data_IF_723620941122
#
_entry.id   IF_723620941122
#
_cell.length_a   1.000
_cell.length_b   1.000
_cell.length_c   1.000
_cell.angle_alpha   90.00
_cell.angle_beta   90.00
_cell.angle_gamma   90.00
#
_symmetry.space_group_name_H-M   'P 1'
#
loop_
_entity.id
_entity.type
_entity.pdbx_description
1 polymer ?
#
# COMPACT_ATOMS: atom_id res chain seq x y z
N UNK A 1 3.18 3.39 -22.94
CA UNK A 1 3.90 1.88 -22.12
C UNK A 1 5.28 2.79 -21.73
N UNK A 2 5.58 2.30 -20.72
CA UNK A 2 6.44 2.55 -20.54
C UNK A 2 7.18 2.23 -19.09
N UNK A 3 8.62 2.29 -18.37
CA UNK A 3 9.02 1.81 -17.24
C UNK A 3 8.82 3.18 -15.91
N UNK A 4 7.93 2.96 -15.21
CA UNK A 4 7.52 4.05 -14.02
C UNK A 4 8.75 4.33 -13.09
N UNK A 5 9.99 3.44 -13.49
CA UNK A 5 10.61 3.97 -12.69
C UNK A 5 11.85 5.46 -13.33
N UNK A 6 11.26 5.40 -14.33
CA UNK A 6 12.13 6.66 -14.99
C UNK A 6 11.37 8.17 -15.07
N UNK A 7 12.46 9.13 -14.70
CA UNK A 7 11.49 10.01 -14.16
C UNK A 7 11.04 11.12 -15.65
N UNK A 8 11.20 10.22 -16.88
CA UNK A 8 10.86 10.84 -17.89
C UNK A 8 9.25 10.23 -18.29
N UNK A 9 9.38 8.81 -18.01
CA UNK A 9 7.63 8.39 -18.00
C UNK A 9 6.68 9.05 -16.98
N UNK A 10 7.39 9.59 -15.59
CA UNK A 10 6.47 9.92 -14.85
C UNK A 10 5.96 11.19 -15.38
N UNK A 11 6.92 12.02 -15.52
CA UNK A 11 6.69 13.45 -15.94
C UNK A 11 5.50 13.25 -16.78
N UNK A 12 5.61 12.49 -18.23
CA UNK A 12 4.94 12.19 -19.25
C UNK A 12 3.46 11.72 -18.47
N UNK A 13 3.67 11.13 -18.05
CA UNK A 13 2.07 10.83 -16.82
C UNK A 13 1.57 11.85 -16.07
N UNK A 14 2.27 13.16 -16.04
CA UNK A 14 1.62 13.81 -15.45
C UNK A 14 2.48 14.40 -13.54
N UNK A 15 3.54 13.37 -13.59
CA UNK A 15 3.85 13.75 -12.01
C UNK A 15 4.31 14.90 -11.12
N UNK A 16 4.89 15.70 -12.34
CA UNK A 16 4.74 16.96 -11.85
C UNK A 16 4.00 17.72 -11.63
N UNK A 17 2.61 17.76 -11.74
CA UNK A 17 1.60 18.68 -11.12
C UNK A 17 1.04 18.01 -10.28
N UNK A 18 0.90 16.23 -9.92
CA UNK A 18 0.05 15.57 -9.53
C UNK A 18 0.00 15.61 -7.84
N UNK A 19 -0.55 15.99 -6.91
CA UNK A 19 -0.84 15.98 -5.71
C UNK A 19 -0.45 14.74 -4.93
N UNK A 20 -1.03 13.66 -5.71
CA UNK A 20 -1.37 12.31 -5.37
C UNK A 20 -0.69 11.66 -6.01
N UNK A 21 -0.02 10.53 -6.65
CA UNK A 21 0.32 9.54 -7.02
C UNK A 21 0.27 7.66 -6.53
N UNK A 22 -0.71 7.12 -7.17
CA UNK A 22 -0.87 5.68 -6.91
C UNK A 22 -0.08 4.75 -7.61
N UNK A 23 0.39 3.61 -6.75
CA UNK A 23 1.45 3.20 -7.08
C UNK A 23 0.92 1.46 -7.29
N UNK A 24 0.65 0.71 -8.07
CA UNK A 24 0.35 -0.63 -8.11
C UNK A 24 1.00 -1.84 -8.72
N UNK A 25 2.39 -1.33 -9.03
CA UNK A 25 3.14 -2.24 -9.37
C UNK A 25 3.08 -4.21 -8.91
N UNK A 26 3.51 -4.92 -9.64
CA UNK A 26 3.29 -5.89 -9.26
C UNK A 26 4.83 -6.87 -8.57
N UNK A 27 5.70 -6.50 -9.32
CA UNK A 27 7.01 -6.91 -9.48
C UNK A 27 7.73 -5.82 -8.11
N UNK A 28 8.10 -6.49 -6.92
CA UNK A 28 9.09 -4.71 -5.88
C UNK A 28 10.19 -4.48 -6.36
N UNK A 29 10.78 -4.94 -6.88
CA UNK A 29 11.57 -4.00 -7.57
C UNK A 29 11.81 -2.96 -7.80
N UNK A 30 10.74 -3.02 -9.34
CA UNK A 30 10.41 -2.09 -10.12
C UNK A 30 9.39 -0.69 -9.39
N UNK A 31 8.45 -1.43 -7.77
CA UNK A 31 8.01 -0.94 -7.14
C UNK A 31 8.36 0.00 -6.40
N UNK A 32 9.60 -0.34 -5.77
CA UNK A 32 10.81 0.22 -4.90
C UNK A 32 10.90 1.31 -5.86
N UNK A 33 12.00 0.86 -6.82
CA UNK A 33 12.41 2.09 -7.51
C UNK A 33 11.75 3.43 -8.55
N UNK A 34 9.97 2.66 -8.48
CA UNK A 34 9.20 3.49 -9.11
C UNK A 34 9.03 4.75 -7.83
N UNK A 35 8.47 4.68 -6.16
CA UNK A 35 8.63 4.60 -5.23
C UNK A 35 10.23 5.82 -5.07
N UNK A 36 10.68 5.20 -5.05
CA UNK A 36 12.39 6.36 -4.61
C UNK A 36 12.00 7.32 -5.86
N UNK A 37 12.06 6.99 -7.16
CA UNK A 37 11.81 8.01 -8.28
C UNK A 37 10.78 9.13 -7.81
N UNK A 38 9.65 8.58 -7.63
CA UNK A 38 8.70 9.48 -7.22
C UNK A 38 9.36 10.60 -6.29
N UNK A 39 9.58 9.86 -4.86
CA UNK A 39 9.87 10.70 -4.23
C UNK A 39 10.89 11.71 -4.34
N UNK A 40 12.24 11.33 -4.98
CA UNK A 40 13.31 12.07 -5.26
C UNK A 40 12.54 13.19 -6.34
N UNK A 41 11.94 13.19 -7.36
CA UNK A 41 11.84 14.28 -8.49
C UNK A 41 10.63 15.07 -8.65
N UNK A 42 9.94 14.15 -7.30
CA UNK A 42 8.40 15.04 -7.43
C UNK A 42 8.27 14.96 -6.13
N UNK A 43 9.18 15.70 -4.76
CA UNK A 43 9.15 15.41 -3.52
C UNK A 43 7.82 15.99 -2.87
N UNK A 44 6.69 16.73 -3.25
CA UNK A 44 5.46 17.59 -2.88
C UNK A 44 4.69 16.02 -3.36
N UNK A 45 4.62 15.44 -4.08
CA UNK A 45 3.30 14.52 -4.41
C UNK A 45 2.99 13.62 -2.98
N UNK A 46 2.04 13.04 -2.95
CA UNK A 46 2.06 12.05 -1.41
C UNK A 46 1.81 10.28 -2.12
N UNK A 47 2.46 9.71 -2.21
CA UNK A 47 2.56 8.26 -2.95
C UNK A 47 2.10 7.45 -1.80
N UNK A 48 0.86 6.85 -2.71
CA UNK A 48 0.59 6.01 -2.00
C UNK A 48 0.15 4.16 -2.73
N UNK A 49 0.95 4.09 -2.41
CA UNK A 49 1.12 2.04 -2.61
C UNK A 49 0.67 0.77 -2.32
N UNK A 50 0.05 0.04 -3.24
CA UNK A 50 -0.19 -1.33 -2.93
C UNK A 50 1.40 -2.18 -3.02
N UNK A 51 1.45 -2.51 -1.49
CA UNK A 51 2.42 -3.63 -1.30
C UNK A 51 2.29 -4.75 -1.20
N UNK A 52 3.16 -6.08 -1.36
CA UNK A 52 2.96 -7.45 -1.69
C UNK A 52 2.24 -7.66 -0.38
N UNK A 53 3.26 -7.48 0.73
CA UNK A 53 3.29 -7.66 2.26
C UNK A 53 3.68 -7.21 3.15
N UNK A 54 3.76 -7.20 4.17
CA UNK A 54 4.16 -6.38 5.33
C UNK A 54 5.75 -6.03 5.13
N UNK A 55 6.72 -6.78 4.57
CA UNK A 55 8.11 -6.74 4.83
C UNK A 55 8.29 -5.58 3.01
N UNK A 56 7.51 -5.47 2.26
CA UNK A 56 7.37 -4.30 1.09
C UNK A 56 6.88 -3.40 1.34
N UNK A 57 5.85 -3.62 2.65
CA UNK A 57 4.98 -1.76 3.02
C UNK A 57 6.17 -1.55 3.86
N UNK A 58 6.93 -1.67 4.53
CA UNK A 58 7.93 -1.33 5.47
C UNK A 58 8.90 -1.05 4.24
N UNK A 59 9.80 -1.33 3.40
CA UNK A 59 10.83 -1.19 2.53
C UNK A 59 10.60 0.05 1.83
N UNK A 60 8.90 -0.14 1.54
CA UNK A 60 8.59 1.25 0.04
C UNK A 60 8.17 2.16 1.62
N UNK A 61 7.66 2.18 2.39
CA UNK A 61 7.50 3.73 3.58
C UNK A 61 9.32 4.34 3.35
N UNK A 62 10.35 3.33 3.59
CA UNK A 62 11.64 3.71 4.17
C UNK A 62 11.98 4.41 2.38
N UNK A 63 11.44 3.68 1.58
CA UNK A 63 12.09 4.50 0.40
C UNK A 63 11.02 5.71 -0.15
N UNK A 64 10.37 6.46 0.90
CA UNK A 64 9.45 7.45 0.39
C UNK A 64 8.33 7.32 0.48
N UNK A 65 7.58 6.30 0.05
CA UNK A 65 5.83 6.05 0.53
C UNK A 65 5.24 6.97 1.33
N UNK A 66 4.31 7.35 1.25
CA UNK A 66 3.54 8.20 2.41
C UNK A 66 2.27 7.20 3.31
N UNK A 67 2.02 6.27 2.22
CA UNK A 67 1.16 5.35 3.02
C UNK A 67 1.36 3.83 1.79
N UNK A 68 1.64 2.71 2.47
CA UNK A 68 1.63 1.21 2.12
C UNK A 68 0.21 0.55 2.71
N UNK A 69 -0.31 -0.10 1.63
CA UNK A 69 -1.22 -1.07 2.27
C UNK A 69 -0.84 -2.39 1.88
N UNK A 70 -0.99 -3.23 2.65
CA UNK A 70 -0.36 -4.48 2.16
C UNK A 70 -1.66 -5.66 1.84
N UNK A 71 -1.50 -5.95 0.42
CA UNK A 71 -2.73 -6.08 -0.28
C UNK A 71 -2.91 -7.81 0.49
N UNK A 72 -2.00 -8.56 0.66
CA UNK A 72 -2.17 -10.00 1.42
C UNK A 72 -3.07 -9.76 3.23
N UNK A 73 -2.63 -8.74 3.67
CA UNK A 73 -3.27 -8.62 5.24
C UNK A 73 -4.61 -8.20 4.37
N UNK A 74 -5.47 -7.25 3.63
CA UNK A 74 -6.80 -7.23 3.24
C UNK A 74 -7.31 -8.30 2.35
N UNK A 75 -6.71 -9.05 1.61
CA UNK A 75 -7.17 -10.04 1.24
C UNK A 75 -7.15 -11.31 2.44
N UNK A 76 -6.52 -11.22 3.60
CA UNK A 76 -6.60 -12.32 4.18
C UNK A 76 -7.69 -11.98 5.19
N UNK A 77 -8.07 -10.73 5.77
CA UNK A 77 -8.83 -10.23 6.30
C UNK A 77 -10.07 -10.72 5.61
N UNK A 78 -10.35 -10.38 4.57
CA UNK A 78 -12.04 -10.81 3.33
C UNK A 78 -12.23 -11.75 3.48
N UNK A 79 -11.06 -12.59 3.40
CA UNK A 79 -11.12 -14.58 3.59
C UNK A 79 -11.33 -14.70 4.59
N UNK A 80 -10.60 -14.46 5.94
CA UNK A 80 -11.25 -14.68 7.46
C UNK A 80 -12.36 -14.67 7.98
N UNK A 81 -12.93 -13.56 7.45
CA UNK A 81 -14.46 -12.54 7.61
C UNK A 81 -15.24 -13.51 7.09
N UNK A 82 -15.30 -13.95 5.66
CA UNK A 82 -15.62 -14.78 4.98
C UNK A 82 -16.20 -16.01 5.86
N UNK A 83 -15.42 -16.47 6.38
CA UNK A 83 -15.30 -17.83 7.00
C UNK A 83 -15.97 -17.98 8.33
N UNK A 84 -15.62 -16.89 9.25
CA UNK A 84 -16.16 -16.91 10.06
C UNK A 84 -17.79 -16.60 10.06
N UNK A 85 -18.40 -15.55 8.81
CA UNK A 85 -19.64 -15.62 8.62
C UNK A 85 -20.21 -16.81 8.45
N UNK A 86 -19.82 -17.35 7.30
CA UNK A 86 -20.01 -18.70 7.21
C UNK A 86 -20.32 -19.92 8.47
N UNK A 87 -19.36 -20.02 9.26
CA UNK A 87 -19.37 -20.12 10.90
C UNK A 87 -20.69 -19.87 11.35
N UNK A 88 -21.51 -18.89 11.32
CA UNK A 88 -22.37 -18.78 11.98
C UNK A 88 -22.73 -17.12 12.85
N UNK A 89 -21.04 -16.72 12.68
CA UNK A 89 -20.66 -15.53 13.68
C UNK A 89 -21.32 -14.37 13.33
N UNK A 90 -21.89 -13.71 14.02
CA UNK A 90 -22.46 -12.28 13.87
C UNK A 90 -21.76 -11.42 13.41
N UNK A 91 -22.50 -10.68 11.97
CA UNK A 91 -21.86 -9.50 11.06
C UNK A 91 -21.26 -8.62 12.02
N UNK A 92 -21.96 -8.04 13.32
CA UNK A 92 -21.39 -7.28 14.25
C UNK A 92 -19.61 -7.38 14.93
N UNK A 93 -20.02 -8.89 15.08
CA UNK A 93 -18.50 -9.26 15.70
C UNK A 93 -17.39 -9.84 15.34
N UNK A 94 -17.91 -10.22 13.94
CA UNK A 94 -16.79 -10.04 12.56
C UNK A 94 -16.21 -8.95 12.07
N UNK A 95 -16.85 -7.74 12.35
CA UNK A 95 -16.64 -6.69 11.87
C UNK A 95 -16.01 -5.77 12.74
N UNK A 96 -16.53 -5.81 13.80
CA UNK A 96 -15.20 -5.60 15.14
C UNK A 96 -13.96 -6.29 15.33
N UNK A 97 -14.04 -7.27 15.24
CA UNK A 97 -12.79 -8.43 15.00
C UNK A 97 -11.89 -7.99 13.77
N UNK A 98 -12.22 -7.59 12.37
CA UNK A 98 -11.23 -7.00 11.13
C UNK A 98 -11.00 -5.54 11.76
N UNK A 99 -11.89 -5.07 12.17
CA UNK A 99 -11.34 -3.53 12.65
C UNK A 99 -10.48 -3.70 13.37
N UNK A 100 -9.88 -4.19 14.27
CA UNK A 100 -9.24 -4.55 15.41
C UNK A 100 -8.19 -5.20 14.83
N UNK A 101 -8.10 -6.07 13.85
CA UNK A 101 -6.65 -7.01 13.21
C UNK A 101 -6.10 -6.18 12.39
N UNK A 102 -6.70 -5.47 11.67
CA UNK A 102 -6.78 -4.68 11.04
C UNK A 102 -5.66 -3.44 11.07
N UNK A 103 -6.28 -2.66 12.57
CA UNK A 103 -5.51 -1.79 13.67
C UNK A 103 -3.90 -1.71 13.76
N UNK A 104 -4.15 -3.79 14.83
CA UNK A 104 -3.02 -3.96 15.16
C UNK A 104 -2.09 -4.21 13.83
N UNK A 105 -2.56 -4.49 13.03
CA UNK A 105 -1.75 -5.16 11.84
C UNK A 105 -0.69 -4.02 10.98
N UNK A 106 -1.52 -2.77 10.72
CA UNK A 106 -1.25 -1.81 10.15
C UNK A 106 0.24 -0.66 11.33
N UNK A 107 -0.55 -0.80 12.29
CA UNK A 107 1.18 -0.31 13.59
C UNK A 107 2.30 -0.83 13.28
N UNK A 108 1.75 -2.60 13.46
CA UNK A 108 3.31 -3.03 12.94
C UNK A 108 4.10 -2.64 11.87
N UNK A 109 3.62 -1.47 11.15
CA UNK A 109 3.94 -1.25 9.84
C UNK A 109 4.46 0.12 10.37
N UNK A 110 3.16 1.03 10.63
CA UNK A 110 3.22 2.31 10.70
C UNK A 110 3.50 2.29 12.18
N UNK A 111 4.84 2.66 12.60
CA UNK A 111 4.99 2.73 14.33
C UNK A 111 4.77 4.16 14.59
N UNK A 112 4.10 4.95 14.21
CA UNK A 112 4.30 6.49 13.85
C UNK A 112 2.55 7.09 13.57
N UNK A 113 1.66 5.90 13.41
CA UNK A 113 0.18 6.71 13.39
C UNK A 113 -0.53 5.66 14.69
#
# INVERSE_FOLDING_TARGET
YGDASHATVLKAAGASDATTVIVTLDQPGACERTVHALRHHFPKARIFVRARDHRLASSLLTAGASVCIPETLESSLQLGGAALRDMGIGEGEVEKLIVHLRQENYQRIHPEI
#
